data_IF_216274655004
#
_entry.id   IF_216274655004
#
_cell.length_a   1.000
_cell.length_b   1.000
_cell.length_c   1.000
_cell.angle_alpha   90.00
_cell.angle_beta   90.00
_cell.angle_gamma   90.00
#
_symmetry.space_group_name_H-M   'P 1'
#
loop_
_entity.id
_entity.type
_entity.pdbx_description
1 polymer ?
#
# COMPACT_ATOMS: atom_id res chain seq x y z
N UNK A 1 -31.28 -24.04 -8.78
CA UNK A 1 -31.75 -24.47 -7.48
C UNK A 1 -30.33 -23.57 -7.31
N UNK A 2 -29.84 -22.23 -6.83
CA UNK A 2 -28.74 -21.68 -7.15
C UNK A 2 -28.16 -21.82 -5.27
N UNK A 3 -26.93 -22.62 -5.28
CA UNK A 3 -26.63 -23.12 -3.64
C UNK A 3 -25.71 -21.69 -3.66
N UNK A 4 -26.38 -20.31 -2.48
CA UNK A 4 -26.27 -19.67 -2.47
C UNK A 4 -24.98 -19.99 -0.83
N UNK A 5 -23.52 -20.42 -2.09
CA UNK A 5 -22.14 -19.97 -1.03
C UNK A 5 -22.38 -19.54 0.03
N UNK A 6 -21.94 -19.69 1.48
CA UNK A 6 -21.96 -18.66 2.43
C UNK A 6 -21.46 -17.59 2.57
N UNK A 7 -21.94 -16.51 2.63
CA UNK A 7 -21.50 -14.95 2.68
C UNK A 7 -20.14 -15.03 3.98
N UNK A 8 -19.20 -14.97 3.82
CA UNK A 8 -18.13 -14.50 5.07
C UNK A 8 -18.10 -13.56 5.43
N UNK A 9 -17.66 -13.29 6.97
CA UNK A 9 -17.98 -12.24 7.52
C UNK A 9 -16.76 -11.05 7.24
N UNK A 10 -16.02 -11.17 6.51
CA UNK A 10 -15.67 -10.36 5.06
C UNK A 10 -16.16 -9.94 4.31
N UNK A 11 -17.58 -10.51 3.75
CA UNK A 11 -17.85 -9.88 2.72
C UNK A 11 -19.49 -8.89 3.30
N UNK A 12 -19.35 -8.88 4.63
CA UNK A 12 -20.88 -8.60 5.34
C UNK A 12 -20.23 -6.91 5.70
N UNK A 13 -21.29 -6.50 5.14
CA UNK A 13 -21.18 -4.56 4.49
C UNK A 13 -20.62 -4.50 3.61
N UNK A 14 -20.28 -5.39 2.73
CA UNK A 14 -20.13 -5.31 1.11
C UNK A 14 -21.69 -4.81 0.06
N UNK A 15 -21.45 -3.72 -0.38
CA UNK A 15 -22.80 -2.92 -0.64
C UNK A 15 -23.56 -3.60 -2.35
N UNK A 16 -22.54 -4.80 -2.53
CA UNK A 16 -22.53 -5.27 -4.05
C UNK A 16 -22.62 -7.26 -3.64
N UNK A 17 -23.94 -7.44 -3.05
CA UNK A 17 -23.94 -8.92 -3.01
C UNK A 17 -24.31 -9.51 -4.47
N UNK A 18 -24.52 -8.80 -5.14
CA UNK A 18 -24.95 -9.62 -6.56
C UNK A 18 -24.06 -9.37 -7.62
N UNK A 19 -22.64 -9.02 -7.47
CA UNK A 19 -21.30 -9.10 -8.23
C UNK A 19 -21.51 -10.49 -9.12
N UNK A 20 -21.68 -10.31 -10.52
CA UNK A 20 -20.99 -11.23 -11.49
C UNK A 20 -19.47 -11.85 -10.75
N UNK A 21 -19.50 -13.41 -11.49
CA UNK A 21 -18.18 -14.34 -10.89
C UNK A 21 -17.91 -14.91 -12.37
N UNK A 22 -18.71 -14.98 -13.10
CA UNK A 22 -19.01 -16.04 -14.17
C UNK A 22 -17.31 -15.32 -14.82
N UNK A 23 -17.04 -16.73 -15.13
CA UNK A 23 -15.76 -16.64 -16.56
C UNK A 23 -15.81 -15.74 -17.35
N UNK A 24 -16.69 -16.01 -18.20
CA UNK A 24 -17.09 -14.68 -19.11
C UNK A 24 -17.33 -13.33 -18.35
N UNK A 25 -18.04 -12.95 -17.57
CA UNK A 25 -17.63 -11.28 -17.56
C UNK A 25 -16.27 -11.15 -17.39
N UNK A 26 -15.80 -11.67 -16.21
CA UNK A 26 -14.29 -11.56 -15.96
C UNK A 26 -13.42 -11.40 -17.53
N UNK A 27 -13.48 -11.84 -17.80
CA UNK A 27 -13.03 -11.75 -19.23
C UNK A 27 -13.46 -10.77 -20.29
N UNK A 28 -14.93 -10.50 -20.35
CA UNK A 28 -15.22 -9.13 -20.77
C UNK A 28 -14.73 -7.91 -20.42
N UNK A 29 -15.04 -8.12 -19.15
CA UNK A 29 -15.09 -6.57 -18.40
C UNK A 29 -12.94 -6.71 -18.02
N UNK A 30 -12.13 -7.60 -18.67
CA UNK A 30 -10.87 -7.58 -18.51
C UNK A 30 -10.54 -7.32 -19.84
N UNK A 31 -11.24 -7.27 -20.87
CA UNK A 31 -10.84 -6.92 -22.69
C UNK A 31 -10.87 -5.40 -22.73
N UNK A 32 -10.78 -5.13 -24.07
CA UNK A 32 -10.78 -3.69 -24.43
C UNK A 32 -10.14 -2.85 -24.03
N UNK A 33 -9.40 -2.88 -23.24
CA UNK A 33 -8.42 -1.84 -22.49
C UNK A 33 -7.39 -1.27 -23.33
N UNK A 34 -6.99 0.10 -23.54
CA UNK A 34 -5.89 0.85 -24.36
C UNK A 34 -4.78 0.01 -23.74
N UNK A 35 -3.85 0.00 -24.29
CA UNK A 35 -1.92 -0.32 -24.03
C UNK A 35 -1.77 0.23 -22.77
N UNK A 36 -1.15 -0.18 -21.48
CA UNK A 36 -0.36 0.84 -20.47
C UNK A 36 0.38 1.73 -20.92
N UNK A 37 1.26 2.90 -20.63
CA UNK A 37 2.10 3.92 -20.75
C UNK A 37 3.10 2.93 -20.05
N UNK A 38 4.40 2.73 -21.28
CA UNK A 38 5.73 2.04 -21.01
C UNK A 38 6.60 3.18 -20.62
N UNK A 39 6.10 3.86 -20.53
CA UNK A 39 7.71 5.05 -19.72
C UNK A 39 7.67 4.97 -18.23
N UNK A 40 8.41 5.31 -17.65
CA UNK A 40 8.60 5.06 -16.18
C UNK A 40 8.36 6.48 -15.89
N UNK A 41 7.49 7.18 -15.24
CA UNK A 41 7.63 8.56 -14.59
C UNK A 41 9.07 9.39 -14.40
N UNK A 42 9.05 10.63 -14.52
CA UNK A 42 10.02 11.28 -13.94
C UNK A 42 10.42 11.05 -12.48
N UNK A 43 11.62 11.36 -11.64
CA UNK A 43 11.81 11.41 -10.44
C UNK A 43 11.67 12.20 -9.82
N UNK A 44 10.80 12.11 -8.80
CA UNK A 44 10.42 13.50 -8.12
C UNK A 44 11.43 14.20 -7.26
N UNK A 45 11.42 15.59 -6.82
CA UNK A 45 12.69 16.40 -6.50
C UNK A 45 12.59 15.95 -4.97
N UNK A 46 11.48 15.11 -4.66
CA UNK A 46 11.19 15.30 -3.05
C UNK A 46 12.68 13.84 -3.04
N UNK A 47 12.92 13.01 -3.75
CA UNK A 47 13.78 11.45 -3.59
C UNK A 47 15.11 12.26 -3.43
N UNK A 48 15.30 13.66 -3.65
CA UNK A 48 16.98 14.01 -3.63
C UNK A 48 17.25 13.77 -1.80
N UNK A 49 15.94 14.53 -1.16
CA UNK A 49 16.47 14.53 0.54
C UNK A 49 15.99 13.26 0.78
N UNK A 50 15.02 12.08 0.39
CA UNK A 50 14.92 10.55 1.25
C UNK A 50 15.85 10.45 1.99
N UNK A 51 17.06 10.44 1.55
CA UNK A 51 18.39 9.44 1.93
C UNK A 51 18.56 10.18 3.19
N UNK A 52 18.90 11.21 2.95
CA UNK A 52 19.50 12.02 4.45
C UNK A 52 18.34 11.96 5.21
N UNK A 53 17.21 12.34 5.27
CA UNK A 53 15.83 11.67 6.09
C UNK A 53 16.19 10.64 6.54
N UNK A 54 16.50 9.25 6.36
CA UNK A 54 15.86 8.70 6.63
C UNK A 54 17.03 8.06 7.23
N UNK A 55 18.74 8.50 7.12
CA UNK A 55 19.65 8.49 8.21
C UNK A 55 19.15 9.04 9.45
N UNK A 56 18.91 10.30 9.34
CA UNK A 56 19.02 11.12 10.69
C UNK A 56 17.47 10.16 11.52
N UNK A 57 16.07 10.14 11.05
CA UNK A 57 15.63 9.37 11.57
C UNK A 57 15.64 8.06 12.06
N UNK A 58 16.28 7.40 11.63
CA UNK A 58 17.19 5.97 11.73
C UNK A 58 17.98 6.06 12.90
N UNK A 59 19.10 7.05 13.10
CA UNK A 59 20.11 7.67 13.92
C UNK A 59 19.90 7.06 15.48
N UNK A 60 18.49 7.51 15.99
CA UNK A 60 18.56 7.13 17.45
C UNK A 60 17.61 5.93 17.49
N UNK A 61 17.68 5.07 16.95
CA UNK A 61 17.24 3.80 16.65
C UNK A 61 18.42 2.47 15.93
N UNK A 62 19.37 2.17 16.24
CA UNK A 62 20.21 1.48 16.04
C UNK A 62 20.18 0.04 16.15
N UNK A 63 19.70 -0.91 15.13
CA UNK A 63 19.23 -2.23 15.18
C UNK A 63 17.62 -2.65 15.04
N UNK A 64 16.74 -1.32 15.81
CA UNK A 64 15.52 -1.42 15.42
C UNK A 64 14.84 -1.20 14.41
N UNK A 65 14.09 -2.22 13.92
CA UNK A 65 12.93 -1.75 12.63
C UNK A 65 12.02 -0.74 13.03
N UNK A 66 11.78 0.43 12.16
CA UNK A 66 11.52 1.03 12.41
C UNK A 66 9.85 1.00 11.13
N UNK A 67 8.84 1.37 11.78
CA UNK A 67 7.60 1.03 11.01
C UNK A 67 6.83 2.18 10.67
N UNK A 68 6.69 3.10 9.81
CA UNK A 68 6.03 3.98 9.50
C UNK A 68 4.13 4.12 8.82
N UNK A 69 3.55 4.06 8.78
CA UNK A 69 2.37 3.68 7.92
C UNK A 69 2.17 4.80 7.86
N UNK A 70 1.44 5.14 6.13
CA UNK A 70 0.44 6.09 5.87
C UNK A 70 -0.74 6.40 6.79
N UNK A 71 -0.95 5.44 6.87
CA UNK A 71 -2.65 5.08 7.50
C UNK A 71 -3.54 4.87 6.77
N UNK A 72 -4.90 4.53 6.92
CA UNK A 72 -6.11 4.62 6.38
C UNK A 72 -6.76 5.52 5.81
N UNK A 73 -7.64 5.50 4.63
CA UNK A 73 -8.75 6.38 4.84
C UNK A 73 -9.97 6.78 6.16
N UNK A 74 -10.25 7.77 6.16
CA UNK A 74 -11.40 8.29 7.62
C UNK A 74 -12.41 8.06 7.09
N UNK A 75 -13.31 7.40 7.35
CA UNK A 75 -15.19 7.17 6.98
C UNK A 75 -15.66 8.92 7.35
N UNK A 76 -16.25 9.55 6.45
CA UNK A 76 -17.06 10.48 6.79
C UNK A 76 -18.51 10.42 7.28
N UNK A 77 -18.97 9.60 6.11
CA UNK A 77 -20.51 9.21 6.13
C UNK A 77 -20.65 7.77 5.69
N UNK A 78 -21.24 7.01 6.15
CA UNK A 78 -21.69 5.56 5.44
C UNK A 78 -20.34 5.45 4.17
N UNK A 79 -20.33 5.29 3.03
CA UNK A 79 -19.44 4.75 2.28
C UNK A 79 -19.34 6.04 1.58
N UNK A 80 -18.82 7.41 2.06
CA UNK A 80 -17.78 8.30 1.75
C UNK A 80 -16.40 8.53 2.63
N UNK A 81 -15.73 8.16 2.29
CA UNK A 81 -14.32 9.21 2.95
C UNK A 81 -13.87 10.50 3.22
N UNK A 82 -12.99 10.99 3.90
CA UNK A 82 -12.20 12.52 3.75
C UNK A 82 -11.31 12.08 2.79
N UNK A 83 -11.13 13.53 2.28
CA UNK A 83 -10.06 13.28 1.65
C UNK A 83 -9.14 12.61 2.15
N UNK A 84 -8.39 11.31 1.49
CA UNK A 84 -7.00 11.05 2.32
C UNK A 84 -5.63 11.69 2.49
N UNK A 85 -5.28 11.70 3.57
CA UNK A 85 -4.19 12.29 4.30
C UNK A 85 -3.12 11.43 4.88
N UNK A 86 -1.77 11.54 4.29
CA UNK A 86 -0.97 10.39 4.90
C UNK A 86 -0.44 11.00 6.18
N UNK A 87 -0.22 10.29 6.99
CA UNK A 87 0.56 10.88 8.20
C UNK A 87 1.97 11.74 8.39
N UNK A 88 2.12 12.61 8.97
CA UNK A 88 3.15 13.39 8.68
C UNK A 88 4.80 12.75 8.64
N UNK A 89 4.78 12.18 9.46
CA UNK A 89 5.84 11.09 9.62
C UNK A 89 6.19 10.24 8.24
N UNK A 90 5.00 9.58 7.91
CA UNK A 90 5.51 9.02 6.32
C UNK A 90 5.43 9.97 5.25
N UNK A 91 4.41 10.90 4.98
CA UNK A 91 4.89 11.95 3.90
C UNK A 91 6.37 12.78 4.07
N UNK A 92 6.87 12.50 5.62
CA UNK A 92 8.05 12.97 5.35
C UNK A 92 9.52 12.01 4.68
N UNK A 93 8.83 10.90 5.25
CA UNK A 93 10.22 10.26 4.76
C UNK A 93 9.96 9.46 3.25
N UNK A 94 8.75 9.36 3.07
CA UNK A 94 8.32 8.72 1.54
C UNK A 94 8.60 9.80 0.58
N UNK A 95 8.49 10.56 0.89
CA UNK A 95 7.89 11.99 0.18
C UNK A 95 6.81 11.94 -0.60
N UNK A 96 6.01 10.67 -0.29
CA UNK A 96 4.65 10.67 -0.95
C UNK A 96 3.50 11.38 0.55
N UNK A 97 2.83 12.47 -0.52
CA UNK A 97 1.77 13.08 0.34
C UNK A 97 0.46 13.49 -0.59
N UNK A 98 -0.50 14.26 0.07
CA UNK A 98 -1.82 14.36 -0.41
C UNK A 98 -2.63 13.04 -0.54
N UNK A 99 -3.42 12.93 -1.48
CA UNK A 99 -4.41 11.91 -1.63
C UNK A 99 -3.69 10.48 -2.16
N UNK A 100 -2.08 10.34 -2.49
CA UNK A 100 -1.26 9.68 -2.86
C UNK A 100 -1.61 8.29 -2.19
N UNK A 101 -1.68 7.50 -2.47
CA UNK A 101 -1.24 5.57 -1.57
C UNK A 101 -1.70 5.41 -0.24
N UNK A 102 -2.87 5.72 -0.02
CA UNK A 102 -3.61 4.74 1.31
C UNK A 102 -3.27 3.60 1.71
N UNK A 103 -2.96 2.86 2.71
CA UNK A 103 -2.32 1.62 3.15
C UNK A 103 -1.16 1.17 3.04
N UNK A 104 -0.29 1.86 2.48
CA UNK A 104 1.19 2.43 2.53
C UNK A 104 2.01 2.56 3.91
N UNK A 105 2.88 1.47 3.50
CA UNK A 105 3.71 1.57 4.89
C UNK A 105 4.95 1.56 4.49
N UNK A 106 6.10 2.26 4.97
CA UNK A 106 7.47 2.40 4.77
C UNK A 106 7.97 2.11 6.46
N UNK A 107 9.00 0.93 5.98
CA UNK A 107 9.90 0.40 6.50
C UNK A 107 11.10 0.67 6.79
N UNK A 108 11.84 1.06 8.02
CA UNK A 108 13.34 1.24 7.61
C UNK A 108 13.89 0.20 8.58
N UNK A 109 14.47 -0.75 7.51
CA UNK A 109 15.07 -1.63 7.67
C UNK A 109 16.41 -1.89 8.42
N UNK A 110 17.00 -2.08 9.62
CA UNK A 110 17.86 -2.06 10.37
C UNK A 110 19.29 -2.59 9.30
N UNK A 111 20.49 -2.02 9.36
CA UNK A 111 21.39 -2.27 9.03
C UNK A 111 22.74 -3.02 9.79
N UNK A 112 23.68 -3.75 9.53
CA UNK A 112 24.51 -3.73 10.44
C UNK A 112 25.41 -2.86 11.21
N UNK A 113 25.69 -1.78 10.31
CA UNK A 113 26.19 -0.71 10.33
C UNK A 113 25.71 0.26 11.28
N UNK A 114 24.54 -0.29 11.82
CA UNK A 114 23.70 0.74 12.68
C UNK A 114 22.67 1.82 11.74
N UNK A 115 23.02 2.17 10.32
CA UNK A 115 22.12 2.67 9.20
C UNK A 115 20.65 1.93 9.28
N UNK A 116 19.96 2.49 8.01
CA UNK A 116 18.32 1.92 7.93
C UNK A 116 18.56 1.98 6.26
N UNK A 117 17.89 0.89 5.99
CA UNK A 117 17.57 0.48 4.32
C UNK A 117 16.36 0.60 3.80
N UNK A 118 15.45 2.00 3.42
CA UNK A 118 14.05 2.29 3.64
C UNK A 118 13.45 1.40 2.55
N UNK A 119 12.41 0.55 3.05
CA UNK A 119 11.62 -0.06 2.19
C UNK A 119 10.20 0.77 2.13
N UNK A 120 9.29 0.68 0.94
CA UNK A 120 8.01 0.80 0.43
C UNK A 120 7.22 -0.28 0.46
N UNK A 121 6.42 -0.55 1.43
CA UNK A 121 5.35 -1.37 0.81
C UNK A 121 4.07 -0.81 0.97
N UNK A 122 3.13 -1.21 -0.57
CA UNK A 122 1.85 -0.79 -0.95
C UNK A 122 1.79 -1.40 -2.22
N UNK A 123 0.09 -1.11 -2.32
CA UNK A 123 -0.62 -2.19 -3.44
C UNK A 123 -0.42 -1.54 -4.79
N UNK A 124 0.29 -2.07 -5.41
CA UNK A 124 0.28 -2.05 -6.81
C UNK A 124 -0.98 -2.11 -7.35
N UNK A 125 -1.37 -1.47 -8.77
CA UNK A 125 -2.37 -1.66 -9.68
C UNK A 125 -2.12 -3.29 -9.89
N UNK A 126 -3.65 -3.63 -9.94
CA UNK A 126 -3.65 -4.95 -10.22
C UNK A 126 -3.96 -5.26 -11.48
N UNK A 127 -3.52 -6.52 -12.00
CA UNK A 127 -4.16 -7.26 -13.38
C UNK A 127 -5.74 -7.00 -13.45
N UNK A 128 -5.75 -6.95 -14.85
CA UNK A 128 -7.30 -6.44 -15.62
C UNK A 128 -8.31 -7.46 -15.41
N UNK A 129 -7.33 -8.62 -15.18
CA UNK A 129 -8.34 -9.79 -15.22
C UNK A 129 -8.62 -10.85 -13.87
N UNK A 130 -7.93 -9.75 -13.19
CA UNK A 130 -8.16 -9.80 -11.34
C UNK A 130 -9.72 -9.77 -10.76
N UNK A 131 -10.02 -10.48 -10.04
CA UNK A 131 -11.65 -9.80 -8.97
C UNK A 131 -11.26 -8.33 -8.70
N UNK A 132 -9.70 -8.09 -7.85
CA UNK A 132 -9.56 -6.29 -7.80
C UNK A 132 -9.98 -5.30 -8.53
N UNK A 133 -9.46 -5.60 -9.59
CA UNK A 133 -9.53 -4.63 -10.53
C UNK A 133 -11.36 -4.45 -10.93
N UNK A 134 -12.83 -4.85 -10.90
CA UNK A 134 -13.52 -4.67 -10.81
C UNK A 134 -13.97 -4.29 -9.80
N UNK A 135 -14.20 -5.31 -9.03
CA UNK A 135 -15.06 -5.87 -7.69
C UNK A 135 -14.81 -4.72 -6.54
N UNK A 136 -13.67 -4.55 -6.69
CA UNK A 136 -13.10 -3.55 -5.21
C UNK A 136 -13.50 -2.29 -5.60
N UNK A 137 -14.51 -1.45 -4.81
CA UNK A 137 -15.21 0.26 -5.52
C UNK A 137 -13.94 0.62 -4.71
N UNK A 138 -13.25 0.25 -3.78
CA UNK A 138 -12.20 1.41 -3.27
C UNK A 138 -10.57 1.40 -3.34
N UNK A 139 -10.68 -0.01 -4.17
CA UNK A 139 -9.25 -0.06 -4.81
C UNK A 139 -8.91 -0.58 -6.17
N UNK A 140 -10.26 -0.91 -6.96
CA UNK A 140 -10.74 -0.96 -7.81
C UNK A 140 -10.14 -0.53 -8.82
N UNK A 141 -8.91 -0.23 -9.72
CA UNK A 141 -8.53 0.71 -11.38
C UNK A 141 -9.70 1.11 -12.09
N UNK A 142 -10.95 -0.02 -12.08
CA UNK A 142 -12.10 0.32 -12.74
C UNK A 142 -12.72 1.82 -12.25
N UNK A 143 -12.82 1.87 -11.01
CA UNK A 143 -12.94 2.79 -9.93
C UNK A 143 -12.43 4.21 -9.59
N UNK A 144 -11.24 3.86 -9.54
CA UNK A 144 -10.56 4.87 -8.56
C UNK A 144 -9.50 5.60 -9.52
N UNK A 145 -9.07 4.50 -10.54
CA UNK A 145 -8.01 4.40 -11.91
C UNK A 145 -6.73 3.99 -11.59
N UNK A 146 -5.76 4.00 -12.80
CA UNK A 146 -5.25 3.35 -12.17
C UNK A 146 -3.56 3.70 -11.19
N UNK A 147 -3.24 2.94 -10.55
CA UNK A 147 -2.35 3.03 -9.39
C UNK A 147 -1.09 2.88 -10.11
N UNK A 148 0.25 2.79 -9.32
CA UNK A 148 1.50 2.99 -9.70
C UNK A 148 1.94 1.72 -9.56
N UNK A 149 2.55 1.31 -10.51
CA UNK A 149 3.34 -0.23 -10.45
C UNK A 149 4.68 0.08 -9.06
N UNK A 150 4.75 -1.55 -9.09
CA UNK A 150 5.90 -1.22 -7.98
C UNK A 150 7.58 -0.46 -9.05
N UNK A 151 7.59 -0.65 -10.05
CA UNK A 151 8.68 -0.24 -10.57
C UNK A 151 8.33 1.64 -11.07
N UNK A 152 7.10 2.24 -11.30
CA UNK A 152 6.72 3.05 -11.74
C UNK A 152 7.33 4.39 -10.15
N UNK A 153 6.63 3.39 -8.86
CA UNK A 153 6.76 4.51 -7.46
C UNK A 153 8.25 4.56 -7.41
N UNK A 154 9.26 2.98 -7.13
CA UNK A 154 10.26 3.27 -7.26
C UNK A 154 10.90 4.22 -8.25
N UNK A 155 10.70 4.46 -9.35
CA UNK A 155 11.24 5.86 -10.27
C UNK A 155 10.87 7.00 -9.61
N UNK A 156 9.78 6.91 -9.08
CA UNK A 156 9.41 8.49 -8.50
C UNK A 156 9.62 9.08 -7.43
N UNK A 157 10.09 8.04 -6.29
CA UNK A 157 10.67 7.95 -5.28
C UNK A 157 12.02 7.92 -5.08
N UNK A 158 12.59 7.05 -5.60
CA UNK A 158 13.86 5.88 -5.45
C UNK A 158 13.71 4.81 -4.29
N UNK A 159 12.80 4.67 -3.92
CA UNK A 159 12.72 4.00 -2.86
C UNK A 159 12.87 2.23 -3.04
N UNK A 160 13.26 1.50 -2.25
CA UNK A 160 13.07 -0.08 -2.80
C UNK A 160 11.31 0.18 -2.27
N UNK A 161 10.88 -0.84 -3.14
CA UNK A 161 9.24 -0.96 -3.66
C UNK A 161 9.15 -2.33 -3.03
N UNK A 162 8.11 -2.79 -2.49
CA UNK A 162 7.41 -4.35 -2.39
C UNK A 162 5.80 -4.16 -2.46
N UNK A 163 5.35 -5.05 -2.73
CA UNK A 163 3.71 -5.32 -2.17
C UNK A 163 3.38 -5.46 -1.01
N UNK A 164 2.34 -5.17 -0.84
CA UNK A 164 1.64 -4.93 0.48
C UNK A 164 1.43 -6.04 1.98
N UNK A 165 1.26 -7.15 0.57
CA UNK A 165 0.78 -8.63 1.21
C UNK A 165 1.81 -9.33 2.01
N UNK A 166 3.79 -9.35 1.31
CA UNK A 166 5.27 -9.54 2.07
C UNK A 166 5.23 -8.55 2.81
N UNK A 167 4.42 -7.60 3.75
CA UNK A 167 4.56 -6.68 4.81
C UNK A 167 4.97 -7.55 6.02
N UNK A 168 4.08 -8.48 6.62
CA UNK A 168 3.84 -9.20 7.69
C UNK A 168 5.12 -10.72 7.72
N UNK A 169 5.50 -11.14 6.79
CA UNK A 169 6.73 -11.93 6.74
C UNK A 169 7.93 -10.94 6.63
N UNK A 170 7.87 -9.88 6.60
CA UNK A 170 8.99 -8.95 6.51
C UNK A 170 9.37 -8.24 7.75
N UNK A 171 8.16 -8.04 8.52
CA UNK A 171 7.93 -7.54 9.87
C UNK A 171 8.36 -8.67 10.68
N UNK A 172 8.06 -10.01 10.61
CA UNK A 172 7.76 -11.19 11.14
C UNK A 172 9.64 -12.08 11.08
N UNK A 173 10.40 -11.81 9.48
CA UNK A 173 11.57 -12.90 9.76
C UNK A 173 12.30 -13.02 11.05
N UNK A 174 12.75 -11.81 11.81
CA UNK A 174 13.73 -11.48 12.50
C UNK A 174 13.28 -11.30 14.12
N UNK A 175 11.56 -12.15 14.60
CA UNK A 175 10.80 -11.74 15.40
C UNK A 175 11.89 -12.75 16.62
N UNK A 176 11.52 -11.92 17.44
CA UNK A 176 12.53 -12.17 18.88
C UNK A 176 14.21 -11.55 18.68
N UNK A 177 14.30 -10.91 17.66
CA UNK A 177 16.12 -10.97 17.40
C UNK A 177 15.91 -9.34 16.77
N UNK A 178 14.90 -8.34 16.04
CA UNK A 178 15.11 -7.69 15.85
C UNK A 178 13.58 -6.73 16.90
N UNK A 179 13.86 -5.27 17.60
CA UNK A 179 12.82 -4.82 17.99
C UNK A 179 12.02 -4.48 17.10
N UNK A 180 10.76 -4.16 16.92
CA UNK A 180 9.82 -3.19 15.92
C UNK A 180 9.83 -2.06 16.70
N UNK A 181 9.81 -1.02 16.13
CA UNK A 181 9.31 0.43 16.55
C UNK A 181 8.25 1.35 15.66
N UNK A 182 6.86 1.06 15.89
CA UNK A 182 5.74 1.38 14.92
C UNK A 182 5.34 2.74 15.09
N UNK A 183 5.01 3.77 14.89
CA UNK A 183 4.50 4.80 14.88
C UNK A 183 2.90 4.59 15.25
N UNK A 184 2.77 4.76 16.52
CA UNK A 184 1.28 4.47 17.33
C UNK A 184 -0.18 5.75 16.98
N UNK A 185 -1.09 5.07 16.89
CA UNK A 185 -2.29 5.51 16.32
C UNK A 185 -2.64 5.88 15.13
N UNK A 186 -1.64 5.24 14.10
CA UNK A 186 -2.30 5.69 12.62
C UNK A 186 -2.83 4.49 11.74
N UNK A 187 -2.60 3.45 12.12
CA UNK A 187 -3.16 1.67 11.82
C UNK A 187 -2.84 0.94 12.35
N UNK A 188 -4.34 0.22 12.76
CA UNK A 188 -4.50 -0.57 13.86
C UNK A 188 -4.33 -1.70 12.99
N UNK A 189 -4.30 -2.06 11.62
CA UNK A 189 -3.99 -2.77 10.83
C UNK A 189 -2.29 -3.36 11.30
N UNK A 190 -1.54 -3.04 10.67
CA UNK A 190 -0.02 -2.66 10.92
C UNK A 190 0.21 -2.66 12.44
N UNK A 191 -0.07 -1.94 13.54
CA UNK A 191 -0.28 -2.26 14.71
C UNK A 191 -0.71 -3.93 15.15
N UNK A 192 -1.08 -4.76 14.49
CA UNK A 192 -1.68 -5.91 14.83
C UNK A 192 -0.57 -7.24 14.37
N UNK A 193 -0.11 -6.74 13.23
CA UNK A 193 1.18 -7.49 13.04
C UNK A 193 1.75 -8.55 13.75
#
# INVERSE_FOLDING_TARGET
MSEEASQSMSDRGETRSRQPQSSAFRDFIGSGWGPRPSELPERERVADFLHDRTLKAGAPFPGERLVVPAGPYKVRSNDCDYRFRAHSAFAHLSGLGGEKEPDTVLVLEPNEDGTHTPLLFFKPRASRSSKEFYADARYGEFWVGARPSLEELSAQTGLETRHIDTLRDVLAKDAGTVQLRIVRGVDANVEAM
#
